data_IF_717865964352
#
_entry.id   IF_717865964352
#
_cell.length_a   1.000
_cell.length_b   1.000
_cell.length_c   1.000
_cell.angle_alpha   90.00
_cell.angle_beta   90.00
_cell.angle_gamma   90.00
#
_symmetry.space_group_name_H-M   'P 1'
#
loop_
_entity.id
_entity.type
_entity.pdbx_description
1 polymer ?
#
# COMPACT_ATOMS: atom_id res chain seq x y z
N UNK A 1 16.64 4.81 -66.31
CA UNK A 1 15.77 3.70 -65.42
C UNK A 1 15.86 3.97 -63.73
N UNK A 2 14.24 4.45 -63.62
CA UNK A 2 14.12 5.02 -61.85
C UNK A 2 14.25 3.67 -61.31
N UNK A 3 15.39 3.35 -59.94
CA UNK A 3 15.01 2.29 -59.25
C UNK A 3 14.24 2.38 -57.99
N UNK A 4 12.75 1.96 -58.14
CA UNK A 4 11.75 1.93 -57.51
C UNK A 4 12.11 2.01 -55.95
N UNK A 5 11.37 3.44 -55.19
CA UNK A 5 11.80 3.36 -54.05
C UNK A 5 11.00 3.20 -52.76
N UNK A 6 9.99 2.44 -53.60
CA UNK A 6 8.93 1.39 -52.83
C UNK A 6 9.08 0.37 -51.92
N UNK A 7 10.01 -0.30 -52.28
CA UNK A 7 10.85 -1.44 -51.44
C UNK A 7 10.98 -1.14 -49.99
N UNK A 8 11.79 0.07 -50.02
CA UNK A 8 12.52 0.47 -48.46
C UNK A 8 11.53 0.64 -47.95
N UNK A 9 10.41 1.58 -48.17
CA UNK A 9 9.35 1.77 -47.05
C UNK A 9 8.84 0.73 -46.54
N UNK A 10 8.02 -0.21 -47.35
CA UNK A 10 7.37 -1.24 -46.61
C UNK A 10 8.75 -2.37 -45.98
N UNK A 11 9.69 -2.34 -45.74
CA UNK A 11 10.83 -3.24 -44.93
C UNK A 11 10.58 -2.76 -43.54
N UNK A 12 11.33 -1.33 -43.61
CA UNK A 12 11.32 -0.01 -42.57
C UNK A 12 10.00 -0.22 -41.50
N UNK A 13 9.09 -0.41 -42.25
CA UNK A 13 7.73 -0.48 -41.71
C UNK A 13 7.84 -1.86 -40.91
N UNK A 14 7.42 -3.06 -41.34
CA UNK A 14 8.24 -4.11 -41.13
C UNK A 14 9.08 -4.67 -40.20
N UNK A 15 10.16 -3.64 -40.22
CA UNK A 15 11.46 -3.72 -39.00
C UNK A 15 10.87 -2.56 -37.88
N UNK A 16 10.40 -1.76 -38.36
CA UNK A 16 9.29 -0.95 -36.76
C UNK A 16 8.23 -1.71 -35.88
N UNK A 17 7.56 -2.55 -36.65
CA UNK A 17 6.57 -3.49 -36.17
C UNK A 17 7.04 -4.63 -35.26
N UNK A 18 8.09 -4.92 -36.46
CA UNK A 18 8.95 -6.04 -35.08
C UNK A 18 9.49 -5.67 -33.75
N UNK A 19 10.26 -4.74 -33.92
CA UNK A 19 10.54 -3.49 -32.75
C UNK A 19 9.75 -2.92 -31.39
N UNK A 20 8.86 -2.68 -32.14
CA UNK A 20 7.29 -2.63 -31.19
C UNK A 20 6.84 -3.54 -30.99
N UNK A 21 6.63 -4.37 -31.16
CA UNK A 21 6.01 -5.62 -30.35
C UNK A 21 7.28 -6.20 -29.42
N UNK A 22 8.30 -6.00 -29.41
CA UNK A 22 9.43 -6.58 -27.88
C UNK A 22 9.09 -4.82 -27.18
N UNK A 23 9.24 -3.61 -27.68
CA UNK A 23 9.61 -2.45 -27.43
C UNK A 23 8.41 -2.08 -26.25
N UNK A 24 7.33 -2.68 -26.81
CA UNK A 24 5.58 -1.74 -25.70
C UNK A 24 5.69 -2.85 -24.83
N UNK A 25 5.61 -4.23 -24.68
CA UNK A 25 5.97 -4.62 -23.80
C UNK A 25 6.72 -4.85 -22.63
N UNK A 26 7.89 -3.94 -22.81
CA UNK A 26 9.20 -3.89 -22.33
C UNK A 26 8.84 -2.60 -21.68
N UNK A 27 8.09 -1.56 -22.16
CA UNK A 27 7.74 -0.15 -21.62
C UNK A 27 6.57 -0.38 -20.72
N UNK A 28 5.45 -1.29 -21.05
CA UNK A 28 4.11 -1.54 -19.67
C UNK A 28 4.99 -2.16 -18.88
N UNK A 29 5.79 -3.35 -18.95
CA UNK A 29 6.27 -3.96 -17.78
C UNK A 29 7.02 -3.17 -16.89
N UNK A 30 7.81 -2.33 -17.26
CA UNK A 30 8.71 -1.28 -16.51
C UNK A 30 7.44 0.01 -15.74
N UNK A 31 6.51 0.35 -16.83
CA UNK A 31 5.83 1.29 -15.76
C UNK A 31 4.96 0.54 -14.76
N UNK A 32 4.47 -0.37 -15.04
CA UNK A 32 3.63 -1.39 -14.15
C UNK A 32 4.34 -1.88 -12.82
N UNK A 33 5.64 -2.19 -12.92
CA UNK A 33 6.78 -2.36 -11.80
C UNK A 33 7.00 -0.85 -11.08
N UNK A 34 7.07 0.23 -11.75
CA UNK A 34 7.37 1.36 -11.23
C UNK A 34 6.16 1.72 -10.45
N UNK A 35 4.69 1.96 -10.77
CA UNK A 35 3.51 1.72 -10.49
C UNK A 35 3.08 1.16 -9.01
N UNK A 36 3.65 -0.10 -9.23
CA UNK A 36 3.11 -1.34 -8.09
C UNK A 36 4.11 -0.62 -6.84
N UNK A 37 5.73 -0.59 -7.17
CA UNK A 37 6.71 0.02 -6.33
C UNK A 37 6.31 1.33 -5.38
N UNK A 38 5.49 2.40 -6.40
CA UNK A 38 5.60 3.64 -5.69
C UNK A 38 4.08 3.59 -4.98
N UNK A 39 3.27 2.58 -5.11
CA UNK A 39 1.74 1.97 -4.21
C UNK A 39 2.19 1.51 -3.02
N UNK A 40 2.95 0.62 -3.08
CA UNK A 40 3.31 -0.27 -2.08
C UNK A 40 4.61 0.47 -0.80
N UNK A 41 5.05 1.83 -1.67
CA UNK A 41 6.27 2.65 -1.16
C UNK A 41 5.59 3.99 -0.04
N UNK A 42 3.85 3.91 -0.55
CA UNK A 42 2.91 5.02 0.45
C UNK A 42 2.10 4.21 1.72
N UNK A 43 1.78 2.71 0.87
CA UNK A 43 1.60 1.91 2.10
C UNK A 43 2.45 1.88 2.96
N UNK A 44 3.85 1.53 3.03
CA UNK A 44 4.89 1.80 4.12
C UNK A 44 4.89 2.51 4.44
N UNK A 45 4.97 3.49 4.15
CA UNK A 45 5.02 5.29 4.92
C UNK A 45 3.84 4.95 5.72
N UNK A 46 2.65 4.99 4.74
CA UNK A 46 1.06 5.33 5.69
C UNK A 46 0.92 4.10 7.10
N UNK A 47 1.67 2.76 6.93
CA UNK A 47 1.55 2.08 7.94
C UNK A 47 2.49 2.30 9.14
N UNK A 48 3.84 2.90 9.05
CA UNK A 48 4.48 2.93 10.19
C UNK A 48 3.93 4.50 10.47
N UNK A 49 3.63 5.34 9.86
CA UNK A 49 3.04 6.66 10.72
C UNK A 49 1.49 6.02 11.56
N UNK A 50 0.48 4.94 10.96
CA UNK A 50 -0.29 4.34 11.41
C UNK A 50 0.36 4.25 12.78
N UNK A 51 0.89 3.09 12.75
CA UNK A 51 1.35 1.96 13.79
C UNK A 51 2.59 3.22 15.04
N UNK A 52 2.90 4.41 14.48
CA UNK A 52 3.90 4.93 15.79
C UNK A 52 2.49 5.74 16.22
N UNK A 53 1.63 6.24 15.42
CA UNK A 53 0.15 7.07 16.07
C UNK A 53 -0.60 5.72 16.83
N UNK A 54 -0.80 4.80 16.77
CA UNK A 54 -1.04 3.75 17.62
C UNK A 54 -0.32 3.44 18.99
N UNK A 55 0.93 3.58 18.68
CA UNK A 55 2.00 3.39 19.91
C UNK A 55 1.70 4.15 20.85
N UNK A 56 1.62 5.59 20.42
CA UNK A 56 1.42 6.80 21.21
C UNK A 56 0.23 7.03 21.75
N UNK A 57 -0.88 6.51 21.31
CA UNK A 57 -1.96 6.99 21.71
C UNK A 57 -2.81 6.14 23.10
N UNK A 58 -3.26 6.43 23.71
CA UNK A 58 -3.77 5.86 25.00
C UNK A 58 -4.43 4.85 24.26
N UNK A 59 -4.22 3.37 25.22
CA UNK A 59 -5.56 2.62 24.61
C UNK A 59 -6.52 2.74 25.77
N UNK A 60 -7.54 2.54 25.46
CA UNK A 60 -8.75 2.61 25.81
C UNK A 60 -9.85 1.27 26.28
N UNK A 61 -9.33 0.24 26.46
CA UNK A 61 -9.34 -0.82 26.71
C UNK A 61 -8.73 -1.96 27.56
N UNK A 62 -9.38 -2.32 28.46
CA UNK A 62 -8.60 -3.06 29.54
C UNK A 62 -8.13 -4.41 29.07
N UNK A 63 -8.47 -5.19 27.74
CA UNK A 63 -8.43 -6.09 26.99
C UNK A 63 -7.70 -6.34 26.18
N UNK A 64 -7.38 -7.60 25.69
CA UNK A 64 -6.19 -7.51 24.54
C UNK A 64 -7.06 -7.15 23.62
N UNK A 65 -7.97 -6.69 23.21
CA UNK A 65 -8.97 -6.05 21.64
C UNK A 65 -8.59 -4.64 22.17
N UNK A 66 -8.02 -3.78 21.43
CA UNK A 66 -8.85 -2.63 21.26
C UNK A 66 -9.93 -2.02 20.51
N UNK A 67 -10.57 -1.22 21.49
CA UNK A 67 -11.75 -0.14 21.25
C UNK A 67 -12.08 0.03 19.81
N UNK A 68 -12.92 0.03 19.85
CA UNK A 68 -13.46 0.44 18.11
C UNK A 68 -12.89 1.88 17.83
N UNK A 69 -12.62 2.63 18.83
CA UNK A 69 -12.77 4.36 18.89
C UNK A 69 -11.13 4.04 18.43
N UNK A 70 -10.49 3.45 19.13
CA UNK A 70 -8.80 3.51 18.97
C UNK A 70 -8.83 2.85 17.34
N UNK A 71 -8.95 1.48 17.50
CA UNK A 71 -9.03 0.76 15.78
C UNK A 71 -9.51 1.91 14.62
N UNK A 72 -10.43 2.36 14.82
CA UNK A 72 -10.71 3.36 13.82
C UNK A 72 -9.90 4.39 13.60
N UNK A 73 -9.82 5.03 14.84
CA UNK A 73 -8.55 5.99 14.65
C UNK A 73 -7.03 6.11 13.82
N UNK A 74 -6.63 4.73 14.35
CA UNK A 74 -5.66 4.24 13.79
C UNK A 74 -5.75 3.57 12.18
N UNK A 75 -6.76 2.69 11.83
CA UNK A 75 -7.19 2.76 10.74
C UNK A 75 -6.90 4.30 9.87
N UNK A 76 -7.91 4.98 9.92
CA UNK A 76 -7.74 6.69 9.34
C UNK A 76 -6.45 6.83 9.09
N UNK A 77 -6.02 7.09 10.71
CA UNK A 77 -4.58 7.65 10.34
C UNK A 77 -3.60 6.87 9.18
N UNK A 78 -4.32 5.24 8.92
CA UNK A 78 -3.08 5.00 8.19
C UNK A 78 -3.61 5.47 6.81
N UNK A 79 -5.09 5.01 6.10
CA UNK A 79 -5.58 5.43 5.07
C UNK A 79 -5.66 6.82 4.77
N UNK A 80 -5.67 7.98 5.78
CA UNK A 80 -5.93 9.23 5.17
C UNK A 80 -5.06 9.62 5.52
N UNK A 81 -4.71 9.60 6.34
CA UNK A 81 -2.70 10.45 7.12
C UNK A 81 -3.69 11.27 7.96
N UNK A 82 -5.17 11.02 8.54
CA UNK A 82 -5.77 11.64 10.33
C UNK A 82 -6.22 10.92 10.53
N UNK A 83 -6.67 10.96 11.91
CA UNK A 83 -7.69 10.51 12.67
C UNK A 83 -9.06 10.74 12.51
N UNK A 84 -9.71 11.80 11.94
CA UNK A 84 -10.55 11.50 11.53
C UNK A 84 -10.92 11.19 10.25
N UNK A 85 -10.30 10.68 9.59
CA UNK A 85 -10.85 9.77 8.62
C UNK A 85 -11.15 10.91 7.32
N UNK A 86 -10.79 12.17 7.07
CA UNK A 86 -11.19 12.96 5.90
C UNK A 86 -9.58 13.02 4.86
N UNK A 87 -10.66 13.21 3.68
CA UNK A 87 -9.24 13.60 2.85
C UNK A 87 -9.39 12.36 1.90
N UNK A 88 -8.53 12.16 0.79
CA UNK A 88 -8.27 11.50 0.10
C UNK A 88 -7.63 10.18 1.09
N UNK A 89 -7.70 8.58 0.02
CA UNK A 89 -6.75 7.89 0.29
C UNK A 89 -5.71 8.12 0.08
N UNK A 90 -4.35 7.33 0.84
CA UNK A 90 -3.14 7.50 0.36
C UNK A 90 -2.59 6.49 -0.25
N UNK A 91 -3.48 5.65 -1.21
CA UNK A 91 -3.30 4.86 -2.65
C UNK A 91 -4.81 4.51 -2.67
N UNK A 92 -4.83 4.14 -3.97
CA UNK A 92 -6.17 3.98 -5.00
C UNK A 92 -6.72 3.23 -4.05
N UNK A 93 -8.14 3.22 -3.60
CA UNK A 93 -9.06 2.20 -3.20
C UNK A 93 -8.81 1.48 -2.08
N UNK A 94 -7.93 1.81 -1.44
CA UNK A 94 -7.11 1.86 -0.07
C UNK A 94 -8.50 1.90 0.84
N UNK A 95 -9.32 1.57 1.55
CA UNK A 95 -10.02 1.08 2.67
C UNK A 95 -9.56 0.91 3.86
N UNK A 96 -10.60 1.15 4.75
CA UNK A 96 -10.21 0.92 6.25
C UNK A 96 -9.92 -0.53 6.81
N UNK A 97 -10.77 -1.32 5.90
CA UNK A 97 -10.82 -2.31 5.84
C UNK A 97 -9.45 -3.37 5.85
N UNK A 98 -8.81 -2.56 4.84
CA UNK A 98 -7.59 -3.47 4.03
C UNK A 98 -6.71 -3.45 5.38
N UNK A 99 -6.62 -2.65 6.39
CA UNK A 99 -5.93 -2.31 7.46
C UNK A 99 -6.50 -2.77 8.89
N UNK A 100 -5.58 -3.75 9.33
CA UNK A 100 -5.39 -4.52 10.51
C UNK A 100 -4.72 -3.64 11.97
N UNK A 101 -4.70 -3.75 12.75
CA UNK A 101 -4.64 -3.10 13.94
C UNK A 101 -4.80 -4.54 15.15
N UNK A 102 -3.19 -4.47 15.83
CA UNK A 102 -3.30 -5.80 16.75
C UNK A 102 -2.53 -5.64 17.89
N UNK A 103 -3.07 -5.51 19.09
CA UNK A 103 -1.89 -5.49 20.28
C UNK A 103 -0.73 -6.39 20.20
N UNK A 104 0.24 -6.15 21.00
CA UNK A 104 1.37 -7.52 21.38
C UNK A 104 0.95 -7.37 22.87
N UNK A 105 0.44 -8.20 23.38
CA UNK A 105 0.12 -8.01 24.74
C UNK A 105 1.41 -8.38 25.91
N UNK A 106 1.64 -7.38 26.60
CA UNK A 106 2.80 -8.02 28.00
C UNK A 106 1.70 -7.99 29.09
N UNK A 107 1.60 -8.98 29.59
CA UNK A 107 0.29 -9.11 30.37
C UNK A 107 -0.89 -8.50 30.08
N UNK A 108 -1.48 -7.43 30.88
CA UNK A 108 -2.11 -6.75 30.56
C UNK A 108 -2.31 -5.49 30.01
N UNK A 109 -0.85 -5.38 29.72
CA UNK A 109 -0.60 -4.08 29.10
C UNK A 109 0.01 -4.26 27.47
N UNK A 110 -0.81 -3.47 26.50
CA UNK A 110 -0.03 -3.73 25.32
C UNK A 110 1.90 -3.35 25.46
N UNK A 111 2.43 -4.56 24.86
CA UNK A 111 3.99 -4.14 25.14
C UNK A 111 4.46 -3.19 23.54
N UNK A 112 3.19 -3.64 22.32
CA UNK A 112 3.59 -3.31 20.63
C UNK A 112 3.09 -3.21 20.39
N UNK A 113 2.41 -2.28 19.32
CA UNK A 113 1.54 -1.86 18.17
C UNK A 113 2.20 -2.63 16.70
N UNK A 114 1.18 -3.66 16.32
CA UNK A 114 2.01 -3.82 15.27
C UNK A 114 0.00 -3.43 13.96
N UNK A 115 0.59 -3.24 12.97
CA UNK A 115 0.02 -2.87 12.23
C UNK A 115 0.30 -2.93 10.50
N UNK A 116 -0.79 -3.67 10.01
CA UNK A 116 -0.38 -4.54 9.07
C UNK A 116 -1.86 -4.04 7.94
N UNK A 117 -1.08 -4.42 6.44
CA UNK A 117 -2.08 -4.49 5.40
C UNK A 117 -2.64 -5.77 5.11
N UNK A 118 -4.08 -5.86 4.54
CA UNK A 118 -4.42 -7.22 4.01
C UNK A 118 -5.49 -7.01 3.31
N UNK A 119 -5.66 -7.89 2.41
CA UNK A 119 -6.78 -7.95 1.14
C UNK A 119 -6.77 -6.70 0.60
N UNK A 120 -5.68 -6.11 0.37
CA UNK A 120 -5.46 -4.90 -0.82
C UNK A 120 -5.18 -5.05 -1.92
N UNK A 121 -5.27 -4.63 -3.25
CA UNK A 121 -5.27 -5.59 -4.26
C UNK A 121 -5.40 -4.08 -5.26
N UNK A 122 -3.46 -4.26 -5.55
CA UNK A 122 -3.69 -3.23 -6.77
C UNK A 122 -3.36 -3.48 -8.07
N UNK A 123 -5.12 -2.88 -9.02
CA UNK A 123 -5.05 -3.03 -10.12
C UNK A 123 -4.04 -2.24 -10.75
N UNK A 124 -2.91 -3.21 -11.60
CA UNK A 124 -2.08 -2.93 -12.85
C UNK A 124 -2.56 -3.58 -14.06
N UNK A 125 -1.93 -2.82 -15.08
CA UNK A 125 -2.17 -2.93 -16.90
C UNK A 125 -2.00 -4.16 -17.02
N UNK A 126 -1.82 -5.39 -16.65
CA UNK A 126 -1.26 -7.12 -17.02
C UNK A 126 -1.91 -7.96 -15.49
N UNK A 127 -1.49 -7.17 -14.37
CA UNK A 127 -1.72 -8.29 -14.12
C UNK A 127 -1.97 -7.38 -11.82
N UNK A 128 -3.29 -7.93 -11.09
CA UNK A 128 -3.35 -7.57 -9.74
C UNK A 128 -2.30 -8.25 -9.32
N UNK A 129 -1.83 -7.37 -8.01
CA UNK A 129 -1.02 -7.63 -7.04
C UNK A 129 -1.94 -7.69 -5.46
N UNK A 130 -1.91 -8.53 -4.75
CA UNK A 130 -2.83 -8.77 -3.98
C UNK A 130 -1.99 -8.18 -2.27
N UNK A 131 -2.22 -8.16 -1.73
CA UNK A 131 -1.05 -7.56 -0.36
C UNK A 131 -1.81 -8.17 0.62
N UNK A 132 -1.16 -9.20 1.59
CA UNK A 132 -1.38 -10.16 2.60
C UNK A 132 -0.80 -9.72 3.45
N UNK A 133 -1.05 -9.29 4.56
CA UNK A 133 -0.19 -9.22 5.96
C UNK A 133 1.56 -8.56 5.63
N UNK A 134 1.72 -7.86 4.48
CA UNK A 134 2.32 -6.68 4.13
C UNK A 134 1.91 -5.48 2.93
N UNK A 135 2.47 -4.32 3.54
CA UNK A 135 3.38 -4.37 5.08
C UNK A 135 2.79 -4.57 6.02
N UNK A 136 3.60 -4.31 6.83
CA UNK A 136 3.72 -4.06 8.15
C UNK A 136 4.76 -3.55 9.10
N UNK A 137 4.02 -2.87 9.85
CA UNK A 137 4.94 -1.81 11.32
C UNK A 137 4.60 -2.94 12.31
N UNK A 138 5.50 -2.64 13.18
CA UNK A 138 5.49 -2.85 14.68
C UNK A 138 6.26 -1.85 15.54
N UNK A 139 5.79 -1.51 16.37
CA UNK A 139 6.24 -0.23 17.30
C UNK A 139 5.91 -0.48 18.53
N UNK A 140 6.86 -0.79 19.56
CA UNK A 140 7.34 -0.43 21.52
C UNK A 140 5.78 0.82 21.59
N UNK A 141 4.77 -0.13 22.31
CA UNK A 141 3.86 1.22 22.54
C UNK A 141 4.31 1.73 24.07
N UNK A 142 4.03 2.92 24.09
CA UNK A 142 4.55 4.09 25.41
C UNK A 142 3.47 5.20 25.51
N UNK A 143 2.27 4.45 25.01
CA UNK A 143 1.08 5.17 25.40
C UNK A 143 0.67 5.17 26.84
N UNK A 144 -0.32 6.22 27.35
CA UNK A 144 -1.11 5.58 28.61
C UNK A 144 -1.81 4.11 28.48
N UNK A 145 -1.76 2.80 29.15
CA UNK A 145 -3.03 2.32 29.36
C UNK A 145 -3.95 2.27 29.95
N UNK A 146 -5.28 1.68 29.40
CA UNK A 146 -6.68 2.13 30.10
C UNK A 146 -6.32 2.08 31.87
N UNK A 147 -7.00 3.02 32.62
CA UNK A 147 -7.18 2.89 34.07
C UNK A 147 -7.73 1.39 34.32
N UNK A 148 -7.40 1.03 35.12
CA UNK A 148 -7.82 -0.80 35.79
C UNK A 148 -8.80 -0.37 36.10
#
# INVERSE_FOLDING_TARGET
>A
MAKSSKSRRGNAMVEFALAATILFPLFAGAFQFGYTFYVYNNLNTAIRGGARYASLRSYDSATGKPSKGFSTAVKNMVVYGNAAGTGQPVAPDLTVDNVQVSPMMSGAIPGAMTVQIAGYTVDSVFTKFTFNAKPSATFPYTGTPAPF
#
